data_IF_946392571472
#
_entry.id   IF_946392571472
#
_cell.length_a   1.000
_cell.length_b   1.000
_cell.length_c   1.000
_cell.angle_alpha   90.00
_cell.angle_beta   90.00
_cell.angle_gamma   90.00
#
_symmetry.space_group_name_H-M   'P 1'
#
loop_
_entity.id
_entity.type
_entity.pdbx_description
1 polymer ?
#
# COMPACT_ATOMS: atom_id res chain seq x y z
N UNK A 1 28.06 55.26 54.84
CA UNK A 1 29.24 55.40 55.59
C UNK A 1 29.30 55.46 57.00
N UNK A 2 30.27 55.03 58.09
CA UNK A 2 31.84 54.87 57.92
C UNK A 2 32.12 53.41 57.48
N UNK A 3 33.33 52.58 57.84
CA UNK A 3 34.80 52.75 57.15
C UNK A 3 35.18 51.83 56.95
N UNK A 4 35.94 51.87 56.64
CA UNK A 4 37.60 50.95 55.59
C UNK A 4 38.31 50.11 56.95
N UNK A 5 39.01 49.73 56.97
CA UNK A 5 39.85 48.64 57.16
C UNK A 5 41.08 48.91 57.96
N UNK A 6 41.69 47.60 58.19
CA UNK A 6 43.06 47.35 58.24
C UNK A 6 43.90 46.25 59.10
N UNK A 7 44.36 45.33 57.88
CA UNK A 7 45.92 44.94 58.38
C UNK A 7 46.34 43.91 59.56
N UNK A 8 46.74 42.43 59.39
CA UNK A 8 48.20 41.86 60.32
C UNK A 8 47.93 40.57 60.12
N UNK A 9 48.99 40.15 59.40
CA UNK A 9 49.36 38.29 59.23
C UNK A 9 49.48 37.66 60.25
N UNK A 10 48.78 36.20 59.71
CA UNK A 10 49.42 34.80 60.29
C UNK A 10 50.78 34.43 61.26
N UNK A 11 51.09 33.57 61.68
CA UNK A 11 50.84 32.11 61.60
C UNK A 11 50.55 31.13 62.30
N UNK A 12 49.89 30.23 62.01
CA UNK A 12 49.81 28.13 62.44
C UNK A 12 50.01 27.97 64.01
N UNK A 13 48.92 27.11 64.33
CA UNK A 13 48.97 25.90 64.73
C UNK A 13 47.80 24.79 65.13
N UNK A 14 48.26 23.89 64.16
CA UNK A 14 47.87 22.47 64.89
C UNK A 14 46.64 22.15 65.70
N UNK A 15 45.80 21.48 65.13
CA UNK A 15 45.12 19.79 65.18
C UNK A 15 43.89 20.10 65.05
N UNK A 16 43.01 18.89 63.96
CA UNK A 16 42.38 18.22 64.83
C UNK A 16 42.38 16.47 63.32
N UNK A 17 42.97 15.47 64.26
CA UNK A 17 42.11 14.59 64.21
C UNK A 17 40.70 14.55 63.67
N UNK A 18 40.26 13.54 62.33
CA UNK A 18 39.02 13.07 61.80
C UNK A 18 39.70 11.70 60.68
N UNK A 19 39.39 10.78 60.96
CA UNK A 19 39.70 9.49 60.17
C UNK A 19 38.21 9.20 59.54
N UNK A 20 37.79 9.42 58.77
CA UNK A 20 36.37 9.09 58.30
C UNK A 20 37.05 7.61 56.95
N UNK A 21 36.62 6.43 57.15
CA UNK A 21 37.45 5.75 56.16
C UNK A 21 35.52 5.72 55.09
N UNK A 22 35.44 5.68 53.82
CA UNK A 22 35.35 4.86 53.44
C UNK A 22 35.66 4.62 51.91
N UNK A 23 35.31 3.86 51.05
CA UNK A 23 35.34 3.52 49.48
C UNK A 23 35.87 4.06 48.34
N UNK A 24 37.02 3.40 47.92
CA UNK A 24 37.21 2.90 46.58
C UNK A 24 36.34 3.52 45.38
N UNK A 25 37.23 4.81 44.86
CA UNK A 25 36.96 5.85 43.62
C UNK A 25 36.93 4.60 42.43
N UNK A 26 35.82 4.51 42.12
CA UNK A 26 35.51 2.97 41.09
C UNK A 26 35.68 4.58 39.97
N UNK A 27 36.72 4.99 38.94
CA UNK A 27 36.24 5.40 38.06
C UNK A 27 34.86 4.81 36.89
N UNK A 28 33.76 5.15 36.82
CA UNK A 28 32.77 4.80 36.37
C UNK A 28 31.64 6.32 36.07
N UNK A 29 32.58 7.10 35.24
CA UNK A 29 32.00 8.44 34.77
C UNK A 29 32.51 8.47 33.33
N UNK A 30 32.27 8.24 32.49
CA UNK A 30 32.32 8.87 31.09
C UNK A 30 31.76 7.83 29.72
N UNK A 31 30.99 6.93 30.03
CA UNK A 31 30.67 5.97 29.06
C UNK A 31 29.26 6.11 28.90
N UNK A 32 28.46 6.82 29.72
CA UNK A 32 27.12 6.92 29.50
C UNK A 32 26.80 8.15 28.90
N UNK A 33 27.26 9.07 28.47
CA UNK A 33 27.27 10.40 27.78
C UNK A 33 27.34 10.54 26.21
N UNK A 34 28.40 9.68 25.80
CA UNK A 34 28.71 9.39 24.92
C UNK A 34 28.50 8.15 23.65
N UNK A 35 27.34 7.29 24.83
CA UNK A 35 26.29 6.48 23.52
C UNK A 35 25.01 7.39 23.45
N UNK A 36 24.34 8.08 24.53
CA UNK A 36 23.49 9.24 24.10
C UNK A 36 23.27 10.17 23.39
N UNK A 37 24.48 10.68 23.36
CA UNK A 37 24.70 11.46 21.76
C UNK A 37 24.47 11.10 20.81
N UNK A 38 25.54 9.31 20.61
CA UNK A 38 25.53 9.00 19.37
C UNK A 38 23.95 8.42 18.71
N UNK A 39 22.76 8.07 19.72
CA UNK A 39 21.60 7.81 19.29
C UNK A 39 20.87 9.09 19.15
N UNK A 40 20.94 9.95 19.42
CA UNK A 40 19.69 11.66 19.22
C UNK A 40 20.54 11.64 17.58
N UNK A 41 21.63 11.44 17.39
CA UNK A 41 22.40 11.22 16.12
C UNK A 41 21.16 10.49 14.90
N UNK A 42 21.55 9.38 15.58
CA UNK A 42 21.01 8.30 14.54
C UNK A 42 19.66 9.05 14.29
N UNK A 43 18.77 9.49 15.56
CA UNK A 43 17.37 9.43 15.30
C UNK A 43 17.51 10.83 14.02
N UNK A 44 18.22 11.76 14.15
CA UNK A 44 17.75 13.53 13.62
C UNK A 44 18.17 12.91 12.03
N UNK A 45 19.44 11.83 11.92
CA UNK A 45 19.59 11.48 10.54
C UNK A 45 18.52 10.64 10.11
N UNK A 46 17.70 9.65 10.66
CA UNK A 46 16.24 9.31 10.02
C UNK A 46 15.61 10.30 10.20
N UNK A 47 15.49 11.43 10.86
CA UNK A 47 14.78 12.46 10.45
C UNK A 47 14.88 12.93 8.87
N UNK A 48 16.20 13.30 8.57
CA UNK A 48 16.83 13.74 7.58
C UNK A 48 16.61 12.75 6.39
N UNK A 49 16.63 11.64 6.32
CA UNK A 49 16.51 10.48 5.08
C UNK A 49 15.35 10.94 5.13
N UNK A 50 13.87 10.65 5.81
CA UNK A 50 12.96 10.49 5.74
C UNK A 50 12.52 11.94 4.91
N UNK A 51 12.66 13.01 5.26
CA UNK A 51 12.80 14.09 4.73
C UNK A 51 13.13 14.57 2.92
N UNK A 52 14.51 14.06 3.18
CA UNK A 52 14.81 13.56 1.31
C UNK A 52 14.14 13.09 0.77
N UNK A 53 13.89 11.63 0.99
CA UNK A 53 13.28 10.45 0.30
C UNK A 53 11.65 11.34 -0.22
N UNK A 54 11.34 11.66 0.87
CA UNK A 54 9.44 12.58 0.52
C UNK A 54 9.80 13.52 -0.15
N UNK A 55 10.58 14.58 -0.18
CA UNK A 55 11.06 15.80 -0.82
C UNK A 55 11.52 15.06 -2.59
N UNK A 56 12.20 14.61 -2.84
CA UNK A 56 12.60 13.38 -4.12
C UNK A 56 10.82 13.13 -4.73
N UNK A 57 10.33 12.65 -4.09
CA UNK A 57 9.03 11.93 -4.30
C UNK A 57 8.01 13.11 -4.48
N UNK A 58 7.87 14.22 -3.77
CA UNK A 58 7.29 15.13 -4.23
C UNK A 58 7.97 16.07 -4.97
N UNK A 59 8.85 16.13 -5.95
CA UNK A 59 9.75 16.63 -6.85
C UNK A 59 9.27 16.72 -8.13
N UNK A 60 8.52 15.21 -8.43
CA UNK A 60 8.18 14.85 -9.58
C UNK A 60 6.76 15.49 -10.57
N UNK A 61 7.15 15.82 -11.43
CA UNK A 61 6.23 16.12 -12.62
C UNK A 61 4.50 15.88 -12.50
N UNK A 62 3.73 16.76 -12.55
CA UNK A 62 2.07 16.25 -12.75
C UNK A 62 1.99 14.77 -13.26
N UNK A 63 2.26 14.97 -14.30
CA UNK A 63 1.98 13.76 -15.86
C UNK A 63 2.80 12.34 -15.09
N UNK A 64 3.65 12.56 -13.99
CA UNK A 64 4.51 11.04 -13.76
C UNK A 64 3.73 10.65 -12.18
N UNK A 65 2.95 12.08 -11.33
CA UNK A 65 2.63 11.40 -10.60
C UNK A 65 1.61 10.51 -10.40
N UNK A 66 1.92 9.05 -9.27
CA UNK A 66 0.78 8.12 -9.49
C UNK A 66 0.84 6.91 -10.74
N UNK A 67 1.91 7.17 -11.88
CA UNK A 67 2.97 6.20 -12.36
C UNK A 67 3.24 4.74 -11.86
N UNK A 68 2.96 4.00 -12.84
CA UNK A 68 3.89 2.49 -11.90
C UNK A 68 5.37 2.68 -11.16
N UNK A 69 5.78 3.37 -12.03
CA UNK A 69 7.36 4.11 -11.35
C UNK A 69 7.15 4.99 -9.84
N UNK A 70 6.53 5.51 -10.31
CA UNK A 70 5.93 6.16 -8.94
C UNK A 70 6.25 5.70 -7.84
N UNK A 71 4.97 4.81 -7.84
CA UNK A 71 4.54 4.24 -7.11
C UNK A 71 5.57 3.24 -6.44
N UNK A 72 6.72 2.60 -7.59
CA UNK A 72 7.55 1.68 -7.14
C UNK A 72 8.25 2.44 -6.42
N UNK A 73 8.89 3.36 -6.85
CA UNK A 73 9.63 4.77 -5.46
C UNK A 73 9.74 4.76 -4.24
N UNK A 74 7.95 5.13 -4.36
CA UNK A 74 7.00 5.05 -2.93
C UNK A 74 7.73 3.90 -1.95
N UNK A 75 7.51 2.47 -2.54
CA UNK A 75 7.60 1.47 -2.12
C UNK A 75 9.01 1.40 -1.56
N UNK A 76 10.07 1.81 -2.47
CA UNK A 76 11.11 1.91 -2.24
C UNK A 76 11.71 2.82 -0.99
N UNK A 77 11.42 3.78 -1.08
CA UNK A 77 11.60 4.50 0.08
C UNK A 77 10.78 3.92 1.15
N UNK A 78 9.34 3.71 1.12
CA UNK A 78 8.72 2.97 2.61
C UNK A 78 9.73 1.70 3.04
N UNK A 79 10.27 1.03 2.19
CA UNK A 79 10.95 -0.18 2.25
C UNK A 79 12.40 0.19 3.23
N UNK A 80 13.21 1.20 2.64
CA UNK A 80 14.59 1.99 3.48
C UNK A 80 13.83 2.41 4.64
N UNK A 81 13.15 3.12 5.04
CA UNK A 81 12.45 3.65 5.79
C UNK A 81 12.59 2.60 7.29
N UNK A 82 11.73 1.45 6.89
CA UNK A 82 11.46 0.68 7.40
C UNK A 82 12.84 -0.52 8.20
N UNK A 83 14.05 -0.09 7.38
CA UNK A 83 14.78 -0.58 7.54
C UNK A 83 15.71 -0.12 8.51
N UNK A 84 15.75 1.28 8.40
CA UNK A 84 16.36 2.43 9.63
C UNK A 84 15.77 2.24 10.74
N UNK A 85 14.05 2.20 10.44
CA UNK A 85 13.06 2.42 11.89
C UNK A 85 13.71 1.11 12.61
N UNK A 86 13.92 0.06 12.00
CA UNK A 86 14.49 -1.61 12.51
C UNK A 86 15.30 -1.15 13.64
N UNK A 87 16.19 -1.04 12.71
CA UNK A 87 17.88 -1.09 13.41
C UNK A 87 17.68 -0.27 14.04
N UNK A 88 17.15 1.31 14.41
CA UNK A 88 17.02 2.20 15.53
C UNK A 88 16.04 1.11 16.86
N UNK A 89 14.62 1.12 16.60
CA UNK A 89 13.80 -0.29 17.25
C UNK A 89 14.84 -1.17 18.54
N UNK A 90 15.44 -1.58 17.24
CA UNK A 90 16.41 -3.00 17.92
C UNK A 90 17.56 -2.57 18.72
N UNK A 91 18.30 -0.86 18.23
CA UNK A 91 19.57 -0.71 18.88
C UNK A 91 18.70 -0.37 20.67
N UNK A 92 17.53 0.36 20.97
CA UNK A 92 17.18 1.02 22.01
C UNK A 92 16.76 -0.83 22.97
N UNK A 93 16.42 -1.77 22.26
CA UNK A 93 15.44 -3.19 23.24
C UNK A 93 16.81 -3.46 23.84
N UNK A 94 18.16 -3.39 23.86
CA UNK A 94 19.30 -3.50 24.52
C UNK A 94 18.98 -2.69 25.70
N UNK A 95 18.75 -1.46 26.13
CA UNK A 95 19.14 -0.79 27.07
C UNK A 95 17.07 -1.27 28.13
N UNK A 96 16.28 -2.30 27.54
CA UNK A 96 14.85 -2.31 28.23
C UNK A 96 13.61 -1.34 27.92
N UNK A 97 12.82 -1.88 27.40
CA UNK A 97 11.57 -0.82 26.78
C UNK A 97 10.81 -1.03 28.32
N UNK A 98 9.96 0.49 28.58
CA UNK A 98 9.91 1.14 29.84
C UNK A 98 8.30 1.32 29.60
N UNK A 99 7.23 0.92 29.99
CA UNK A 99 6.37 1.69 29.67
C UNK A 99 5.97 3.61 29.81
N UNK A 100 5.55 3.99 28.67
CA UNK A 100 4.92 3.70 27.57
C UNK A 100 5.03 3.44 26.31
N UNK A 101 6.52 3.39 26.13
CA UNK A 101 7.02 2.92 25.09
C UNK A 101 6.48 1.46 24.41
N UNK A 102 6.90 0.37 25.31
CA UNK A 102 6.22 -0.80 24.75
C UNK A 102 4.84 -0.57 24.29
N UNK A 103 3.70 -0.05 24.80
CA UNK A 103 2.50 0.59 24.56
C UNK A 103 2.33 0.88 23.34
N UNK A 104 3.35 1.91 22.67
CA UNK A 104 3.65 2.76 20.90
C UNK A 104 3.97 1.63 20.29
N UNK A 105 5.19 0.68 20.41
CA UNK A 105 5.64 -0.61 19.35
C UNK A 105 5.14 -1.16 19.75
N UNK A 106 3.71 -2.01 20.12
CA UNK A 106 2.78 -2.84 20.17
C UNK A 106 1.92 -2.01 19.13
N UNK A 107 1.10 -1.20 19.48
CA UNK A 107 0.28 0.18 18.53
C UNK A 107 0.54 -0.27 17.51
N UNK A 108 2.46 0.03 17.28
CA UNK A 108 2.67 -0.16 15.71
C UNK A 108 2.57 -1.50 15.11
N UNK A 109 2.82 -2.42 15.99
CA UNK A 109 2.92 -3.26 15.21
C UNK A 109 1.22 -4.13 14.86
N UNK A 110 0.23 -3.78 15.77
CA UNK A 110 -1.15 -3.85 15.31
C UNK A 110 -1.55 -2.79 14.20
N UNK A 111 -0.63 -2.04 13.82
CA UNK A 111 -1.20 -1.20 12.55
C UNK A 111 -0.36 -2.37 11.43
N UNK A 112 0.31 -2.20 11.58
CA UNK A 112 1.17 -2.88 10.60
C UNK A 112 0.53 -4.26 10.21
N UNK A 113 -0.41 -4.93 11.27
CA UNK A 113 -0.91 -6.03 10.70
C UNK A 113 -2.33 -5.54 9.83
N UNK A 114 -2.62 -4.32 9.95
CA UNK A 114 -3.98 -3.65 9.34
C UNK A 114 -3.35 -3.33 7.79
N UNK A 115 -1.87 -2.72 8.10
CA UNK A 115 -1.46 -2.78 5.96
C UNK A 115 -0.93 -3.99 5.88
N UNK A 116 -1.58 -4.83 5.99
CA UNK A 116 -0.90 -6.58 5.33
C UNK A 116 -2.77 -6.77 4.80
N UNK A 117 -3.71 -6.86 5.22
CA UNK A 117 -5.10 -6.65 4.60
C UNK A 117 -5.02 -5.99 3.33
N UNK A 118 -4.67 -4.82 3.62
CA UNK A 118 -4.73 -3.58 2.08
C UNK A 118 -3.24 -4.60 1.11
N UNK A 119 -2.16 -4.71 1.98
CA UNK A 119 -1.41 -5.11 0.75
C UNK A 119 -2.03 -6.65 -0.43
N UNK A 120 -2.46 -7.49 0.61
CA UNK A 120 -3.72 -8.17 0.06
C UNK A 120 -4.60 -7.49 -0.83
N UNK A 121 -5.19 -6.64 -0.48
CA UNK A 121 -6.36 -5.97 -1.72
C UNK A 121 -5.67 -5.35 -2.75
N UNK A 122 -4.26 -4.83 -2.40
CA UNK A 122 -3.95 -3.95 -3.84
C UNK A 122 -3.31 -5.50 -4.80
N UNK A 123 -2.63 -6.75 -3.62
CA UNK A 123 -2.25 -7.97 -5.29
C UNK A 123 -3.03 -7.99 -5.84
N UNK A 124 -4.62 -8.38 -5.25
CA UNK A 124 -5.43 -8.14 -6.44
C UNK A 124 -6.35 -7.18 -7.02
N UNK A 125 -5.65 -6.23 -6.72
CA UNK A 125 -6.17 -4.97 -7.88
C UNK A 125 -5.11 -5.32 -8.90
N UNK A 126 -3.94 -5.28 -8.55
CA UNK A 126 -2.80 -5.51 -9.58
C UNK A 126 -3.48 -7.05 -10.88
N UNK A 127 -3.61 -7.91 -9.89
CA UNK A 127 -4.04 -9.33 -10.92
C UNK A 127 -5.31 -8.31 -11.40
N UNK A 128 -6.63 -7.88 -10.88
CA UNK A 128 -7.72 -7.07 -11.90
C UNK A 128 -6.81 -6.14 -13.32
N UNK A 129 -5.57 -5.20 -13.03
CA UNK A 129 -4.90 -4.58 -14.18
C UNK A 129 -4.44 -5.56 -15.22
N UNK A 130 -4.00 -6.63 -14.81
CA UNK A 130 -3.08 -7.59 -15.66
C UNK A 130 -4.50 -8.21 -16.36
N UNK A 131 -5.93 -8.58 -15.56
CA UNK A 131 -6.53 -8.69 -16.71
C UNK A 131 -7.35 -8.08 -17.80
N UNK A 132 -6.89 -6.16 -17.63
CA UNK A 132 -7.61 -5.54 -18.06
C UNK A 132 -6.39 -5.58 -19.23
N UNK A 133 -5.15 -5.79 -19.10
CA UNK A 133 -4.10 -5.90 -20.05
C UNK A 133 -4.58 -7.17 -21.25
N UNK A 134 -4.22 -7.76 -21.09
CA UNK A 134 -4.90 -9.07 -21.49
C UNK A 134 -6.21 -9.04 -22.50
N UNK A 135 -7.16 -8.01 -22.29
CA UNK A 135 -8.32 -7.07 -23.39
C UNK A 135 -7.51 -6.36 -24.09
N UNK A 136 -6.74 -5.79 -23.80
CA UNK A 136 -5.66 -4.49 -24.62
C UNK A 136 -4.81 -4.96 -25.64
N UNK A 137 -4.52 -6.21 -25.31
CA UNK A 137 -3.31 -7.19 -26.00
C UNK A 137 -3.85 -7.52 -27.14
N UNK A 138 -5.74 -7.61 -26.97
CA UNK A 138 -6.53 -8.18 -28.09
C UNK A 138 -7.16 -7.16 -28.98
N UNK A 139 -6.87 -6.09 -28.63
CA UNK A 139 -7.08 -5.01 -29.00
C UNK A 139 -5.86 -4.42 -30.42
N UNK A 140 -4.75 -4.93 -29.61
CA UNK A 140 -3.29 -4.68 -30.45
C UNK A 140 -3.51 -5.56 -31.92
N UNK A 141 -3.98 -7.01 -31.27
CA UNK A 141 -3.45 -8.12 -31.91
C UNK A 141 -4.59 -7.87 -33.50
N UNK A 142 -5.79 -7.51 -32.79
CA UNK A 142 -6.99 -7.23 -33.87
C UNK A 142 -6.91 -6.25 -34.64
N UNK A 143 -6.25 -4.54 -34.74
CA UNK A 143 -5.45 -3.67 -35.53
C UNK A 143 -4.20 -3.66 -35.39
N UNK A 144 -3.46 -3.87 -35.03
CA UNK A 144 -2.20 -3.69 -35.26
C UNK A 144 -1.41 -4.60 -36.57
N UNK A 145 -1.82 -5.28 -36.96
CA UNK A 145 -0.85 -6.28 -37.77
C UNK A 145 -1.48 -6.74 -39.20
N UNK A 146 -2.21 -5.46 -39.73
CA UNK A 146 -3.34 -5.93 -40.95
C UNK A 146 -2.94 -4.39 -41.66
N UNK A 147 -3.06 -4.74 -43.41
CA UNK A 147 -2.51 -3.88 -44.35
C UNK A 147 -3.51 -3.20 -44.41
N UNK A 148 -4.89 -3.67 -44.10
CA UNK A 148 -6.48 -3.02 -44.32
C UNK A 148 -7.15 -3.43 -43.14
N UNK A 149 -7.77 -2.69 -42.64
CA UNK A 149 -8.50 -2.88 -41.21
C UNK A 149 -10.08 -3.09 -41.19
N UNK A 150 -10.34 -4.47 -41.88
CA UNK A 150 -11.83 -5.06 -41.63
C UNK A 150 -12.54 -4.86 -40.38
N UNK A 151 -13.56 -4.84 -40.96
CA UNK A 151 -15.03 -4.70 -40.27
C UNK A 151 -15.30 -5.64 -39.12
N UNK A 152 -14.91 -6.95 -39.12
CA UNK A 152 -14.79 -7.90 -38.13
C UNK A 152 -13.80 -8.10 -37.08
N UNK A 153 -12.55 -7.27 -37.57
CA UNK A 153 -11.42 -6.66 -36.51
C UNK A 153 -11.56 -5.83 -35.98
N UNK A 154 -12.46 -4.84 -36.35
CA UNK A 154 -12.74 -3.70 -35.83
C UNK A 154 -14.06 -3.80 -34.68
N UNK A 155 -14.78 -4.74 -35.25
CA UNK A 155 -15.96 -5.50 -34.37
C UNK A 155 -15.10 -6.25 -33.12
N UNK A 156 -14.09 -7.05 -33.32
CA UNK A 156 -13.43 -7.47 -31.95
C UNK A 156 -13.17 -7.17 -31.37
N UNK A 157 -12.12 -5.63 -31.90
CA UNK A 157 -11.45 -4.50 -30.85
C UNK A 157 -12.55 -3.88 -30.16
N UNK A 158 -13.13 -3.47 -30.64
CA UNK A 158 -14.55 -2.72 -29.64
C UNK A 158 -15.05 -3.63 -28.94
N UNK A 159 -15.47 -4.63 -28.74
CA UNK A 159 -15.98 -5.73 -28.16
C UNK A 159 -14.82 -5.74 -27.17
N UNK A 160 -13.33 -5.72 -27.30
CA UNK A 160 -12.83 -6.28 -25.71
C UNK A 160 -12.69 -4.90 -25.41
N UNK A 161 -12.94 -3.71 -26.02
CA UNK A 161 -12.81 -2.77 -25.18
C UNK A 161 -13.85 -1.66 -24.65
N UNK A 162 -14.94 -2.67 -24.79
CA UNK A 162 -16.74 -2.72 -24.07
C UNK A 162 -16.22 -3.93 -22.85
N UNK A 163 -15.95 -4.66 -23.26
CA UNK A 163 -15.39 -5.73 -22.05
C UNK A 163 -14.57 -5.47 -21.12
N UNK A 164 -14.13 -4.52 -21.36
CA UNK A 164 -12.83 -4.05 -20.76
C UNK A 164 -13.26 -2.57 -19.42
N UNK A 165 -14.23 -2.11 -20.49
CA UNK A 165 -15.02 -0.70 -19.80
C UNK A 165 -15.59 -1.43 -18.76
N UNK A 166 -16.96 -2.46 -18.70
CA UNK A 166 -17.53 -2.94 -18.06
C UNK A 166 -16.58 -3.51 -16.79
N UNK A 167 -15.30 -4.14 -17.20
CA UNK A 167 -14.49 -4.94 -15.91
C UNK A 167 -14.08 -3.75 -15.10
N UNK A 168 -14.19 -2.30 -15.40
CA UNK A 168 -13.39 -0.96 -14.64
C UNK A 168 -14.62 -0.55 -14.00
N UNK A 169 -16.03 -0.54 -14.27
CA UNK A 169 -17.12 -0.41 -13.50
C UNK A 169 -16.91 -1.02 -12.73
N UNK A 170 -16.96 -2.45 -12.68
CA UNK A 170 -17.47 -3.45 -11.66
C UNK A 170 -16.80 -3.84 -10.38
N UNK A 171 -17.67 -2.63 -9.70
CA UNK A 171 -16.77 -2.57 -8.19
C UNK A 171 -17.75 -3.57 -7.32
N UNK A 172 -18.63 -3.86 -8.00
CA UNK A 172 -20.01 -4.75 -7.11
C UNK A 172 -19.74 -6.01 -7.06
N UNK A 173 -19.97 -6.96 -8.03
CA UNK A 173 -20.71 -8.35 -7.90
C UNK A 173 -19.39 -9.45 -8.73
N UNK A 174 -18.51 -9.05 -8.26
CA UNK A 174 -17.34 -10.24 -9.30
C UNK A 174 -17.11 -11.25 -8.62
N UNK A 175 -17.72 -12.15 -7.69
CA UNK A 175 -17.36 -13.66 -7.71
C UNK A 175 -17.95 -14.61 -8.19
N UNK A 176 -19.29 -14.00 -8.68
CA UNK A 176 -20.16 -15.08 -9.42
C UNK A 176 -19.54 -15.18 -11.14
N UNK A 177 -18.46 -14.31 -12.00
CA UNK A 177 -18.34 -14.18 -13.08
C UNK A 177 -17.07 -15.06 -14.00
N UNK A 178 -16.66 -15.18 -12.20
CA UNK A 178 -15.44 -16.33 -13.05
C UNK A 178 -15.41 -17.97 -13.01
N UNK A 179 -16.98 -18.01 -12.92
CA UNK A 179 -17.32 -19.40 -12.50
C UNK A 179 -17.76 -19.85 -13.91
N UNK A 180 -18.01 -18.97 -14.69
CA UNK A 180 -19.35 -19.37 -16.15
C UNK A 180 -18.43 -19.26 -17.23
N UNK A 181 -16.89 -18.87 -17.43
CA UNK A 181 -16.43 -18.61 -18.65
C UNK A 181 -15.54 -20.36 -18.86
N UNK A 182 -16.02 -21.31 -18.06
CA UNK A 182 -15.25 -22.54 -19.23
C UNK A 182 -16.67 -23.06 -19.46
N UNK A 183 -16.95 -22.44 -20.84
CA UNK A 183 -17.62 -23.14 -21.76
C UNK A 183 -16.84 -23.95 -22.42
N UNK A 184 -16.44 -25.58 -22.39
CA UNK A 184 -16.10 -26.59 -22.89
C UNK A 184 -17.26 -27.17 -23.79
N UNK A 185 -16.18 -27.37 -25.20
CA UNK A 185 -16.86 -28.02 -26.15
C UNK A 185 -17.19 -29.46 -26.00
N UNK A 186 -18.89 -29.14 -25.53
CA UNK A 186 -19.76 -30.79 -26.10
C UNK A 186 -20.47 -30.69 -26.78
N UNK A 187 -19.51 -30.95 -28.27
CA UNK A 187 -19.75 -31.49 -29.51
C UNK A 187 -20.32 -32.75 -29.01
N UNK A 188 -21.14 -33.43 -28.54
CA UNK A 188 -21.70 -34.69 -28.40
C UNK A 188 -22.76 -35.12 -29.93
N UNK A 189 -22.51 -35.65 -30.74
CA UNK A 189 -22.85 -36.16 -31.61
C UNK A 189 -24.39 -37.20 -31.24
N UNK A 190 -25.51 -37.24 -32.01
CA UNK A 190 -26.63 -38.22 -32.18
C UNK A 190 -26.00 -39.77 -32.69
N UNK A 191 -26.35 -40.28 -32.06
CA UNK A 191 -26.40 -42.13 -32.43
C UNK A 191 -26.94 -42.66 -31.27
N UNK A 192 -27.69 -43.44 -31.93
CA UNK A 192 -29.41 -44.42 -31.02
C UNK A 192 -28.47 -45.05 -30.22
N UNK A 193 -29.39 -45.46 -29.07
CA UNK A 193 -29.52 -47.05 -28.95
C UNK A 193 -30.54 -47.12 -28.05
N UNK A 194 -31.44 -47.95 -28.41
CA UNK A 194 -32.75 -48.67 -27.60
C UNK A 194 -31.99 -49.20 -26.58
N UNK A 195 -33.18 -49.74 -25.38
CA UNK A 195 -33.54 -51.39 -24.68
C UNK A 195 -34.70 -50.30 -23.40
N UNK A 196 -35.57 -51.45 -23.48
CA UNK A 196 -36.64 -51.66 -22.52
C UNK A 196 -36.07 -52.22 -21.39
N UNK A 197 -36.83 -51.71 -20.34
CA UNK A 197 -37.19 -52.84 -19.38
C UNK A 197 -38.46 -52.30 -18.23
N UNK A 198 -39.61 -52.35 -17.82
CA UNK A 198 -40.77 -51.84 -16.86
C UNK A 198 -40.19 -52.94 -15.72
N UNK A 199 -41.02 -52.10 -14.79
CA UNK A 199 -41.80 -52.60 -13.50
C UNK A 199 -41.80 -51.68 -12.41
N UNK A 200 -42.81 -50.36 -11.75
CA UNK A 200 -43.51 -50.98 -10.96
C UNK A 200 -43.52 -50.04 -9.44
N UNK A 201 -44.22 -49.61 -9.05
CA UNK A 201 -44.56 -49.27 -7.76
C UNK A 201 -44.77 -47.83 -7.32
N UNK A 202 -46.44 -47.18 -7.44
CA UNK A 202 -46.86 -46.46 -6.66
C UNK A 202 -47.25 -45.19 -6.25
N UNK A 203 -47.57 -43.91 -6.54
CA UNK A 203 -48.66 -42.98 -6.56
C UNK A 203 -48.29 -42.49 -4.62
N UNK A 204 -48.33 -40.97 -4.56
CA UNK A 204 -49.15 -39.72 -4.76
C UNK A 204 -48.45 -38.54 -3.96
N UNK A 205 -49.13 -37.64 -4.35
CA UNK A 205 -48.95 -36.16 -4.02
C UNK A 205 -48.00 -34.82 -3.63
N UNK A 206 -48.39 -34.09 -5.20
CA UNK A 206 -48.29 -32.25 -4.82
C UNK A 206 -47.65 -32.15 -3.75
N UNK A 207 -46.62 -31.05 -4.17
CA UNK A 207 -45.81 -30.06 -3.28
C UNK A 207 -44.52 -29.47 -4.13
N UNK A 208 -44.90 -28.59 -4.84
CA UNK A 208 -44.12 -27.85 -5.12
C UNK A 208 -42.71 -26.87 -4.60
N UNK A 209 -41.40 -27.40 -4.91
CA UNK A 209 -40.58 -26.86 -4.03
C UNK A 209 -39.58 -27.45 -5.00
N UNK A 210 -38.81 -26.32 -5.78
CA UNK A 210 -37.25 -26.47 -5.98
C UNK A 210 -35.96 -26.40 -5.20
N UNK A 211 -35.55 -27.55 -4.84
CA UNK A 211 -34.82 -28.42 -4.21
C UNK A 211 -33.15 -27.99 -5.13
N UNK A 212 -32.78 -26.77 -5.02
CA UNK A 212 -31.45 -26.62 -5.83
C UNK A 212 -30.11 -27.42 -5.35
N UNK A 213 -30.37 -28.34 -5.84
CA UNK A 213 -28.50 -29.28 -5.65
C UNK A 213 -27.84 -28.32 -5.46
N UNK A 214 -27.15 -27.87 -4.21
CA UNK A 214 -26.31 -27.47 -3.95
C UNK A 214 -24.60 -28.14 -4.55
N UNK A 215 -24.36 -28.34 -5.73
CA UNK A 215 -23.13 -28.76 -6.04
C UNK A 215 -21.93 -28.03 -5.39
N UNK A 216 -21.63 -28.85 -5.02
CA UNK A 216 -19.94 -28.34 -4.02
C UNK A 216 -19.56 -26.81 -5.05
N UNK A 217 -19.13 -26.24 -3.55
CA UNK A 217 -18.19 -25.07 -3.57
C UNK A 217 -16.89 -25.51 -3.43
N UNK A 218 -16.11 -25.71 -4.90
CA UNK A 218 -14.69 -25.88 -4.98
C UNK A 218 -13.99 -24.32 -4.54
N UNK A 219 -13.99 -24.29 -3.32
CA UNK A 219 -12.73 -23.60 -2.85
C UNK A 219 -11.68 -23.65 -3.50
N UNK A 220 -12.12 -22.55 -4.48
CA UNK A 220 -11.13 -22.20 -5.10
C UNK A 220 -9.84 -21.02 -3.71
N UNK A 221 -8.78 -21.61 -3.59
CA UNK A 221 -7.89 -21.18 -2.64
C UNK A 221 -7.47 -19.79 -3.27
N UNK A 222 -8.13 -18.52 -3.73
CA UNK A 222 -8.30 -17.25 -4.06
C UNK A 222 -8.36 -16.72 -2.58
N UNK A 223 -6.85 -16.15 -2.50
CA UNK A 223 -6.80 -14.53 -1.70
C UNK A 223 -7.47 -14.22 -1.84
N UNK A 224 -8.59 -13.72 -1.92
CA UNK A 224 -9.48 -13.07 -2.36
C UNK A 224 -9.61 -12.55 -0.72
N UNK A 225 -10.27 -11.10 -0.98
CA UNK A 225 -10.68 -10.17 0.13
C UNK A 225 -12.08 -10.39 0.27
N UNK A 226 -12.59 -10.71 1.16
CA UNK A 226 -14.07 -10.76 2.06
C UNK A 226 -14.72 -9.89 1.40
N UNK A 227 -16.19 -9.92 1.03
CA UNK A 227 -17.48 -9.10 0.26
C UNK A 227 -17.58 -7.78 1.40
N UNK A 228 -17.55 -7.98 2.76
CA UNK A 228 -17.52 -7.17 3.53
C UNK A 228 -15.68 -6.23 3.84
N UNK A 229 -15.03 -6.28 3.58
CA UNK A 229 -14.08 -5.54 3.33
C UNK A 229 -14.03 -4.20 3.02
N UNK A 230 -13.06 -2.87 3.06
CA UNK A 230 -13.37 -1.34 2.91
C UNK A 230 -12.35 -1.05 3.42
N UNK A 231 -11.07 -0.32 2.17
CA UNK A 231 -10.11 -0.03 2.00
C UNK A 231 -10.65 1.63 3.28
N UNK A 232 -11.62 2.29 2.89
CA UNK A 232 -11.47 3.21 3.61
C UNK A 232 -11.47 2.92 5.30
N UNK A 233 -12.15 2.20 6.04
CA UNK A 233 -12.75 1.28 7.11
C UNK A 233 -10.95 0.53 7.59
N UNK A 234 -10.26 -0.13 6.72
CA UNK A 234 -8.93 -0.57 7.17
C UNK A 234 -7.93 1.03 7.01
N UNK A 235 -7.91 1.71 6.10
CA UNK A 235 -7.15 3.39 6.44
C UNK A 235 -7.27 3.98 7.91
N UNK A 236 -8.98 4.25 8.19
CA UNK A 236 -9.18 4.54 8.89
C UNK A 236 -8.58 3.91 10.51
N UNK A 237 -8.76 2.58 10.40
CA UNK A 237 -8.07 1.33 11.89
C UNK A 237 -6.80 1.69 11.92
N UNK A 238 -5.89 1.88 10.53
CA UNK A 238 -4.52 2.48 10.89
C UNK A 238 -4.40 3.75 11.40
N UNK A 239 -4.71 4.80 10.79
CA UNK A 239 -4.86 6.34 11.00
C UNK A 239 -5.42 6.33 12.78
N UNK A 240 -6.21 5.77 13.52
CA UNK A 240 -6.78 5.87 14.45
C UNK A 240 -5.84 5.99 15.40
N UNK A 241 -5.21 6.97 16.44
CA UNK A 241 -5.01 7.36 17.04
C UNK A 241 -3.20 7.78 16.79
N UNK A 242 -3.32 8.15 15.62
CA UNK A 242 -1.99 8.21 15.76
C UNK A 242 -1.58 10.10 16.17
N UNK A 243 -1.19 10.51 17.11
CA UNK A 243 -1.05 11.55 17.87
C UNK A 243 0.23 12.34 17.85
N UNK A 244 0.82 13.19 17.32
CA UNK A 244 2.40 13.94 17.78
C UNK A 244 2.61 13.55 19.74
N UNK A 245 3.94 12.67 19.48
CA UNK A 245 4.57 12.72 20.77
C UNK A 245 4.56 13.90 21.73
N UNK A 246 4.35 14.15 23.08
CA UNK A 246 4.18 15.29 23.73
C UNK A 246 5.77 15.37 24.20
N UNK A 247 6.33 16.72 24.57
CA UNK A 247 7.77 17.20 24.98
C UNK A 247 7.87 16.36 26.17
N UNK A 248 6.67 15.57 27.38
CA UNK A 248 7.25 14.59 28.15
C UNK A 248 7.70 13.17 27.50
N UNK A 249 7.01 12.84 26.49
CA UNK A 249 7.32 11.33 25.82
C UNK A 249 8.12 11.57 25.17
N UNK A 250 8.54 12.19 24.45
CA UNK A 250 9.96 12.36 24.01
C UNK A 250 11.56 12.73 24.86
N UNK A 251 11.28 13.34 26.25
CA UNK A 251 12.50 13.16 27.15
C UNK A 251 12.11 11.93 27.53
N UNK A 252 10.73 11.03 28.02
CA UNK A 252 10.88 9.49 28.50
C UNK A 252 11.31 8.12 27.62
N UNK A 253 11.52 8.43 26.18
CA UNK A 253 11.75 7.57 25.70
C UNK A 253 12.86 7.97 24.64
N UNK A 254 13.73 8.84 24.99
CA UNK A 254 14.83 9.37 24.48
C UNK A 254 14.80 9.56 23.05
N UNK A 255 13.74 10.09 23.24
CA UNK A 255 13.08 11.25 21.68
C UNK A 255 12.84 9.63 20.65
N UNK A 256 12.63 8.46 20.65
CA UNK A 256 11.97 7.12 19.69
C UNK A 256 10.45 7.33 19.75
N UNK A 257 9.89 7.92 20.69
CA UNK A 257 8.30 8.38 20.46
C UNK A 257 8.61 9.04 19.37
N UNK A 258 9.41 9.87 18.37
CA UNK A 258 9.11 10.51 17.49
C UNK A 258 9.17 9.74 16.24
N UNK A 259 10.53 8.70 16.22
CA UNK A 259 10.49 7.87 15.08
C UNK A 259 9.32 6.78 15.03
N UNK A 260 8.68 6.22 16.00
CA UNK A 260 7.44 5.66 16.07
C UNK A 260 6.10 6.82 15.30
N UNK A 261 6.19 7.94 15.63
CA UNK A 261 5.29 8.43 15.40
C UNK A 261 5.80 9.07 13.72
N UNK A 262 6.89 9.29 13.26
CA UNK A 262 7.07 9.31 11.79
C UNK A 262 6.79 7.85 11.17
N UNK A 263 7.42 7.00 11.84
CA UNK A 263 7.01 5.51 10.93
C UNK A 263 5.45 5.28 10.67
N UNK A 264 4.64 5.13 11.91
CA UNK A 264 3.20 5.47 11.58
C UNK A 264 2.75 6.21 10.39
N UNK A 265 2.92 7.44 10.58
CA UNK A 265 2.58 8.42 9.58
C UNK A 265 3.06 7.72 7.93
N UNK A 266 4.16 7.61 7.91
CA UNK A 266 5.02 6.75 6.68
C UNK A 266 4.20 5.61 6.17
N UNK A 267 3.71 4.86 7.33
CA UNK A 267 2.72 3.41 7.13
C UNK A 267 1.67 3.88 6.93
N UNK A 268 0.78 5.00 7.29
CA UNK A 268 -0.36 5.53 6.90
C UNK A 268 -0.74 5.98 5.61
N UNK A 269 0.37 6.81 5.22
CA UNK A 269 0.28 7.33 4.19
C UNK A 269 0.58 6.20 2.44
N UNK A 270 1.53 5.55 3.15
CA UNK A 270 2.28 4.71 1.94
C UNK A 270 0.59 3.87 1.38
N UNK A 271 0.22 3.27 2.47
CA UNK A 271 -0.99 2.64 2.53
C UNK A 271 -2.38 2.77 1.63
N UNK A 272 -2.36 4.35 2.06
CA UNK A 272 -3.43 5.20 1.56
C UNK A 272 -3.15 5.74 0.41
N UNK A 273 -1.62 5.52 -0.37
CA UNK A 273 -1.68 6.48 -1.61
C UNK A 273 -1.32 4.91 -2.37
N UNK A 274 -1.22 3.62 -1.77
CA UNK A 274 -1.76 2.35 -2.49
C UNK A 274 -3.13 2.14 -2.85
N UNK A 275 -4.25 2.36 -2.18
CA UNK A 275 -5.24 2.79 -2.16
C UNK A 275 -5.71 3.40 -3.70
N UNK A 276 -5.15 4.47 -2.97
CA UNK A 276 -5.47 5.52 -4.40
C UNK A 276 -5.10 5.33 -5.62
N UNK A 277 -3.73 4.84 -5.74
CA UNK A 277 -3.35 4.63 -7.39
C UNK A 277 -3.98 2.81 -7.45
N UNK A 278 -4.02 2.13 -6.83
CA UNK A 278 -4.54 0.94 -7.53
C UNK A 278 -5.81 0.55 -7.22
N UNK A 279 -6.43 -0.45 -8.13
CA UNK A 279 -8.41 -0.29 -7.63
C UNK A 279 -8.49 -0.79 -6.37
N UNK A 280 -9.27 -0.71 -5.57
CA UNK A 280 -9.32 -1.21 -4.33
C UNK A 280 -11.44 -1.11 -3.94
N UNK A 281 -11.90 -2.26 -3.65
CA UNK A 281 -12.96 -2.10 -2.83
C UNK A 281 -12.96 -0.95 -1.40
N UNK A 282 -14.00 0.53 -2.16
CA UNK A 282 -14.74 1.22 -1.06
C UNK A 282 -13.07 2.06 -0.63
N UNK A 283 -12.59 2.71 -1.53
CA UNK A 283 -11.39 3.65 -1.58
C UNK A 283 -11.73 4.48 -0.27
N UNK A 284 -12.38 5.45 -0.27
CA UNK A 284 -12.33 6.24 0.86
C UNK A 284 -11.47 7.17 1.09
N UNK A 285 -11.07 8.21 0.20
CA UNK A 285 -9.87 8.56 0.42
C UNK A 285 -9.29 9.55 1.40
N UNK A 286 -10.68 9.86 2.47
CA UNK A 286 -11.16 10.54 3.35
C UNK A 286 -10.43 10.56 4.55
N UNK A 287 -8.65 10.17 4.30
CA UNK A 287 -7.92 10.01 5.91
C UNK A 287 -7.52 11.36 6.39
N UNK A 288 -7.63 11.78 7.63
CA UNK A 288 -7.44 12.87 7.87
C UNK A 288 -5.49 12.51 8.72
N UNK A 289 -4.66 13.22 8.24
CA UNK A 289 -3.27 13.02 9.05
C UNK A 289 -2.92 14.37 9.70
N UNK A 290 -3.38 14.41 11.01
CA UNK A 290 -3.00 15.26 12.34
C UNK A 290 -1.24 15.26 12.19
N UNK A 291 -0.48 15.87 11.56
CA UNK A 291 0.76 15.88 11.87
C UNK A 291 1.24 17.47 11.44
N UNK A 292 1.72 18.06 13.10
CA UNK A 292 2.28 19.27 12.42
C UNK A 292 3.36 19.75 11.48
N UNK A 293 3.10 20.82 10.77
CA UNK A 293 3.77 21.25 9.81
C UNK A 293 4.68 21.89 9.96
N UNK A 294 5.67 21.96 11.54
CA UNK A 294 6.92 22.41 11.93
C UNK A 294 8.00 21.19 11.53
N UNK A 295 8.02 20.08 11.36
CA UNK A 295 8.25 19.17 10.70
C UNK A 295 8.75 18.91 9.37
N UNK A 296 9.67 18.98 9.08
CA UNK A 296 10.50 18.81 7.41
C UNK A 296 9.55 17.45 6.46
N UNK A 297 9.61 16.89 7.19
CA UNK A 297 9.18 15.72 6.68
C UNK A 297 7.82 15.51 6.34
N UNK A 298 7.00 16.55 7.16
CA UNK A 298 5.83 16.64 7.62
C UNK A 298 5.21 17.53 6.12
N UNK A 299 6.22 18.61 6.19
CA UNK A 299 5.55 19.14 4.67
C UNK A 299 5.76 18.79 3.44
N UNK A 300 6.72 17.91 3.29
CA UNK A 300 6.88 16.86 1.81
C UNK A 300 5.61 16.05 1.95
N UNK A 301 5.64 15.33 3.20
CA UNK A 301 4.81 14.03 2.78
C UNK A 301 3.11 14.94 3.09
N UNK A 302 2.38 16.24 3.63
CA UNK A 302 1.25 16.49 3.15
C UNK A 302 1.13 17.42 1.74
N UNK A 303 2.33 18.03 1.82
CA UNK A 303 2.62 18.13 -0.14
C UNK A 303 2.20 17.28 -1.20
N UNK A 304 2.80 15.95 -0.86
CA UNK A 304 2.34 14.92 -1.73
C UNK A 304 0.47 14.59 -1.69
N UNK A 305 0.28 14.79 -0.48
CA UNK A 305 -1.18 14.56 0.01
C UNK A 305 -1.98 15.21 -0.39
N UNK A 306 -1.79 16.24 -0.61
CA UNK A 306 -2.46 17.28 -1.10
C UNK A 306 -2.71 17.20 -2.55
N UNK A 307 -1.92 17.01 -3.48
CA UNK A 307 -1.62 16.75 -4.84
C UNK A 307 -2.33 15.96 -5.27
N UNK A 308 -2.23 14.14 -4.17
CA UNK A 308 -3.08 13.18 -4.89
C UNK A 308 -4.59 13.34 -4.43
N UNK A 309 -5.06 14.21 -3.35
CA UNK A 309 -6.20 14.97 -3.35
C UNK A 309 -6.64 15.70 -4.31
N UNK A 310 -5.84 16.53 -5.10
CA UNK A 310 -6.27 17.35 -5.84
C UNK A 310 -6.40 16.72 -7.21
N UNK A 311 -5.62 15.45 -7.61
CA UNK A 311 -5.81 14.47 -8.58
C UNK A 311 -6.92 13.41 -8.38
N UNK A 312 -7.60 13.42 -7.26
CA UNK A 312 -8.50 12.46 -6.63
C UNK A 312 -9.62 13.13 -7.21
N UNK A 313 -9.73 14.42 -6.99
CA UNK A 313 -11.06 15.22 -7.10
C UNK A 313 -11.33 15.86 -8.67
N UNK A 314 -10.80 15.74 -9.30
CA UNK A 314 -10.40 15.37 -11.01
C UNK A 314 -11.18 14.14 -11.74
N UNK A 315 -10.74 13.74 -10.77
CA UNK A 315 -10.97 12.14 -11.00
C UNK A 315 -12.39 11.43 -10.48
N UNK A 316 -13.00 11.71 -9.47
CA UNK A 316 -13.87 11.33 -8.86
C UNK A 316 -15.12 11.41 -9.68
N UNK A 317 -15.18 12.53 -10.77
CA UNK A 317 -16.59 13.21 -11.10
C UNK A 317 -16.80 12.11 -12.70
N UNK A 318 -15.54 11.06 -12.85
CA UNK A 318 -15.43 9.74 -13.69
C UNK A 318 -15.84 8.97 -13.33
N UNK A 319 -15.62 8.59 -11.84
CA UNK A 319 -16.05 6.87 -11.30
C UNK A 319 -14.86 6.34 -11.55
N UNK A 320 -13.98 6.69 -11.60
CA UNK A 320 -12.78 5.71 -11.76
C UNK A 320 -12.29 5.32 -10.68
N UNK A 321 -12.00 3.76 -11.22
CA UNK A 321 -11.54 2.68 -10.10
C UNK A 321 -10.62 2.80 -9.72
N UNK A 322 -9.11 3.98 -10.12
CA UNK A 322 -8.07 3.84 -9.31
C UNK A 322 -7.41 5.28 -9.95
N UNK A 323 -6.11 5.77 -8.99
CA UNK A 323 -5.75 7.03 -9.65
C UNK A 323 -4.62 6.74 -10.84
N UNK A 324 -4.29 5.54 -10.95
CA UNK A 324 -2.73 5.18 -11.64
C UNK A 324 -2.82 6.14 -12.76
N UNK A 325 -1.87 6.37 -12.97
CA UNK A 325 -1.51 7.28 -14.68
C UNK A 325 -1.75 5.78 -16.03
N UNK A 326 -1.36 4.77 -15.61
CA UNK A 326 -1.82 3.66 -16.64
C UNK A 326 -3.47 3.44 -16.91
N UNK A 327 -3.98 3.68 -15.77
CA UNK A 327 -5.63 3.21 -15.80
C UNK A 327 -6.03 4.52 -16.60
N UNK A 328 -5.25 5.79 -16.42
CA UNK A 328 -6.33 7.00 -17.16
C UNK A 328 -6.09 6.95 -18.55
N UNK A 329 -4.63 6.07 -18.97
CA UNK A 329 -4.52 6.06 -20.15
C UNK A 329 -5.12 5.12 -20.69
N UNK A 330 -5.67 3.59 -20.32
CA UNK A 330 -6.31 2.91 -20.67
C UNK A 330 -8.18 3.56 -20.85
N UNK A 331 -8.47 4.03 -19.58
CA UNK A 331 -9.60 5.12 -19.69
C UNK A 331 -9.79 5.74 -21.17
N UNK A 332 -8.65 6.40 -21.30
CA UNK A 332 -8.70 7.40 -22.89
C UNK A 332 -8.92 6.93 -23.61
N UNK A 333 -8.23 5.47 -23.56
CA UNK A 333 -7.94 4.43 -25.51
C UNK A 333 -9.45 4.17 -25.31
N UNK A 334 -10.16 3.91 -24.26
CA UNK A 334 -11.23 3.19 -24.45
C UNK A 334 -12.54 4.29 -24.72
N UNK A 335 -12.48 5.38 -24.05
CA UNK A 335 -13.48 6.46 -24.77
C UNK A 335 -12.86 6.77 -26.21
N UNK A 336 -12.30 7.05 -26.88
CA UNK A 336 -11.40 7.31 -28.03
C UNK A 336 -11.60 6.71 -29.10
N UNK A 337 -11.92 4.90 -28.86
CA UNK A 337 -12.40 4.01 -29.23
C UNK A 337 -13.65 3.78 -30.10
N UNK A 338 -14.60 4.37 -28.54
CA UNK A 338 -15.92 4.04 -28.61
C UNK A 338 -16.41 5.57 -29.54
N UNK A 339 -16.06 6.60 -29.30
CA UNK A 339 -16.21 7.48 -30.23
C UNK A 339 -16.17 7.53 -31.70
N UNK A 340 -14.91 6.68 -32.12
CA UNK A 340 -14.71 6.42 -33.12
C UNK A 340 -15.74 5.62 -33.94
N UNK A 341 -16.03 4.42 -33.12
CA UNK A 341 -16.90 3.50 -33.38
C UNK A 341 -18.69 3.85 -33.71
N UNK A 342 -18.89 4.76 -33.67
CA UNK A 342 -20.30 5.74 -33.83
C UNK A 342 -20.22 6.38 -35.27
N UNK A 343 -18.83 6.92 -35.99
CA UNK A 343 -18.67 7.19 -36.94
C UNK A 343 -18.14 6.76 -38.08
N UNK A 344 -18.21 5.71 -37.95
CA UNK A 344 -16.58 4.39 -38.97
C UNK A 344 -17.99 3.49 -39.89
N UNK A 345 -17.70 3.48 -40.81
CA UNK A 345 -18.23 3.05 -42.23
C UNK A 345 -17.23 2.58 -43.11
N UNK A 346 -17.50 0.96 -43.45
CA UNK A 346 -16.24 0.10 -43.61
C UNK A 346 -17.06 0.47 -45.19
N UNK A 347 -16.16 0.35 -46.44
CA UNK A 347 -14.36 0.52 -46.02
C UNK A 347 -14.10 1.81 -45.72
N UNK A 348 -12.99 1.81 -44.62
CA UNK A 348 -12.64 2.94 -43.78
C UNK A 348 -12.15 4.01 -44.90
N UNK A 349 -12.38 5.44 -44.32
CA UNK A 349 -11.59 6.32 -45.07
C UNK A 349 -10.04 6.58 -44.29
N UNK A 350 -9.04 7.06 -45.12
CA UNK A 350 -7.87 7.36 -44.75
C UNK A 350 -7.39 7.82 -43.42
N UNK A 351 -8.42 8.88 -43.35
CA UNK A 351 -8.13 9.85 -41.90
C UNK A 351 -9.05 8.92 -41.00
N UNK A 352 -9.93 8.21 -41.14
CA UNK A 352 -9.95 7.14 -39.90
C UNK A 352 -9.42 5.97 -39.39
N UNK A 353 -8.74 5.29 -40.65
CA UNK A 353 -7.73 4.66 -40.53
C UNK A 353 -6.40 5.05 -39.86
N UNK A 354 -6.31 6.25 -39.97
CA UNK A 354 -4.86 6.97 -39.47
C UNK A 354 -5.41 7.06 -38.08
N UNK A 355 -6.63 7.54 -37.80
CA UNK A 355 -7.01 7.57 -36.26
C UNK A 355 -7.25 6.78 -35.33
N UNK A 356 -7.45 5.05 -36.22
CA UNK A 356 -7.35 3.89 -35.40
C UNK A 356 -5.93 3.87 -35.13
N UNK A 357 -5.35 3.79 -36.42
CA UNK A 357 -3.54 3.55 -36.19
C UNK A 357 -2.82 4.30 -35.10
N UNK A 358 -3.97 5.76 -34.52
CA UNK A 358 -3.36 6.27 -33.43
C UNK A 358 -3.42 5.51 -32.14
N UNK A 359 -5.21 5.13 -31.89
CA UNK A 359 -5.12 4.77 -30.80
C UNK A 359 -4.70 2.91 -30.87
N UNK A 360 -4.34 2.44 -31.52
CA UNK A 360 -3.63 1.04 -31.44
C UNK A 360 -2.05 1.43 -30.57
N UNK A 361 -1.41 2.15 -31.43
CA UNK A 361 -0.25 2.72 -30.75
C UNK A 361 -0.40 3.01 -29.42
N UNK A 362 -0.99 4.10 -29.08
CA UNK A 362 -1.19 4.63 -27.72
C UNK A 362 -1.70 3.41 -26.86
N UNK A 363 -2.75 2.38 -27.39
CA UNK A 363 -2.80 1.15 -26.61
C UNK A 363 -1.54 0.48 -26.31
N UNK A 364 -0.90 0.02 -27.26
CA UNK A 364 0.39 -0.54 -27.25
C UNK A 364 1.13 0.34 -26.44
N UNK A 365 1.54 1.74 -26.39
CA UNK A 365 1.97 1.84 -25.13
C UNK A 365 2.21 1.89 -23.92
N UNK A 366 0.85 1.34 -23.25
CA UNK A 366 0.04 1.20 -22.94
C UNK A 366 -0.32 -0.07 -21.77
N UNK A 367 0.38 -1.00 -22.63
CA UNK A 367 0.26 -2.39 -22.74
C UNK A 367 2.03 -2.65 -22.11
N UNK A 368 2.74 -2.31 -22.95
CA UNK A 368 3.97 -2.22 -22.96
C UNK A 368 4.19 -1.61 -21.08
N UNK A 369 3.79 -0.77 -21.12
CA UNK A 369 4.27 0.26 -19.45
C UNK A 369 3.81 -1.08 -18.58
N UNK A 370 2.01 -1.67 -18.69
CA UNK A 370 2.31 -2.55 -18.15
C UNK A 370 2.51 -4.30 -17.74
N UNK A 371 3.02 -4.10 -18.81
CA UNK A 371 4.02 -5.32 -18.95
C UNK A 371 5.35 -5.33 -17.78
N UNK A 372 5.86 -4.43 -18.15
CA UNK A 372 7.01 -3.99 -17.70
C UNK A 372 6.92 -3.78 -16.45
N UNK A 373 5.96 -2.76 -15.68
CA UNK A 373 5.90 -2.18 -14.32
C UNK A 373 4.71 -2.97 -13.33
N UNK A 374 3.94 -3.53 -13.79
CA UNK A 374 3.24 -4.82 -13.15
C UNK A 374 4.15 -5.55 -12.00
N UNK A 375 4.97 -6.27 -13.24
CA UNK A 375 5.65 -7.86 -12.00
C UNK A 375 6.69 -6.85 -11.13
N UNK A 376 7.24 -5.84 -11.52
CA UNK A 376 8.25 -5.19 -10.59
C UNK A 376 7.39 -4.91 -8.88
N UNK A 377 6.15 -4.30 -9.35
CA UNK A 377 5.36 -3.86 -8.85
C UNK A 377 4.68 -4.57 -7.68
N UNK A 378 4.36 -6.20 -8.13
CA UNK A 378 3.91 -7.19 -7.09
C UNK A 378 4.91 -7.32 -6.48
N UNK A 379 5.99 -7.81 -7.04
CA UNK A 379 7.19 -7.59 -6.33
C UNK A 379 7.82 -7.44 -4.87
N UNK A 380 8.02 -5.88 -5.29
CA UNK A 380 7.93 -4.78 -4.25
C UNK A 380 6.23 -4.80 -2.66
N UNK A 381 5.36 -5.31 -3.78
CA UNK A 381 3.77 -5.25 -2.25
C UNK A 381 4.81 -6.42 -1.48
N UNK A 382 4.73 -7.70 -2.58
CA UNK A 382 5.06 -8.84 -1.50
C UNK A 382 6.54 -8.56 -0.38
N UNK A 383 7.07 -7.74 -1.20
CA UNK A 383 8.52 -7.34 -0.14
C UNK A 383 7.86 -6.73 0.85
N UNK A 384 6.89 -5.86 0.88
CA UNK A 384 6.12 -4.80 2.10
C UNK A 384 5.81 -5.94 2.51
N UNK A 385 4.88 -6.90 2.45
CA UNK A 385 4.49 -7.78 3.30
C UNK A 385 5.47 -9.00 3.92
N UNK A 386 6.02 -8.95 3.68
CA UNK A 386 7.04 -9.76 4.27
C UNK A 386 8.05 -9.13 5.37
N UNK A 387 8.56 -7.73 4.73
CA UNK A 387 9.14 -7.19 5.81
C UNK A 387 8.45 -6.57 6.87
N UNK A 388 7.10 -6.48 6.79
CA UNK A 388 6.03 -6.37 8.03
C UNK A 388 5.71 -7.55 8.89
N UNK A 389 5.28 -8.88 8.57
CA UNK A 389 5.80 -9.76 8.97
C UNK A 389 6.90 -9.92 9.90
N UNK A 390 7.72 -10.10 9.45
CA UNK A 390 9.06 -10.54 9.58
C UNK A 390 9.72 -9.52 11.11
N UNK A 391 9.30 -8.11 10.60
CA UNK A 391 9.62 -6.96 12.13
C UNK A 391 8.52 -7.02 13.28
N UNK A 392 7.26 -7.30 12.68
CA UNK A 392 6.52 -7.99 14.03
C UNK A 392 7.01 -9.49 14.55
N UNK A 393 7.38 -10.59 13.43
CA UNK A 393 8.01 -11.70 14.08
C UNK A 393 8.86 -11.06 15.27
N UNK A 394 9.96 -10.45 14.70
CA UNK A 394 11.10 -10.22 15.48
C UNK A 394 11.11 -9.13 16.63
N UNK A 395 9.71 -8.45 16.65
CA UNK A 395 9.15 -7.25 17.60
C UNK A 395 8.93 -8.04 18.55
N UNK A 396 7.48 -8.92 18.43
CA UNK A 396 6.55 -9.76 19.30
C UNK A 396 7.79 -10.38 20.51
N UNK A 397 8.17 -11.52 19.73
CA UNK A 397 9.09 -12.49 20.25
C UNK A 397 10.39 -12.00 21.38
N UNK A 398 10.01 -10.84 21.33
CA UNK A 398 10.90 -9.76 21.71
C UNK A 398 10.84 -9.21 23.35
N UNK A 399 9.67 -9.39 23.44
CA UNK A 399 8.16 -8.33 24.31
C UNK A 399 8.49 -9.37 25.31
N UNK A 400 7.92 -10.85 24.53
CA UNK A 400 7.40 -12.15 25.19
C UNK A 400 8.23 -12.43 26.09
N UNK A 401 9.64 -12.48 26.30
CA UNK A 401 10.53 -12.94 27.11
C UNK A 401 10.95 -11.99 28.37
N UNK A 402 10.24 -12.81 29.78
CA UNK A 402 10.09 -12.16 31.01
C UNK A 402 11.92 -11.86 31.08
N UNK A 403 12.44 -10.89 31.45
CA UNK A 403 13.41 -11.02 32.14
C UNK A 403 13.64 -11.74 33.91
N UNK A 404 13.87 -12.67 34.21
CA UNK A 404 14.00 -13.11 35.35
C UNK A 404 15.07 -12.89 35.48
N UNK A 405 15.80 -11.78 35.88
CA UNK A 405 16.79 -11.49 36.56
C UNK A 405 17.28 -12.01 37.96
N UNK A 406 18.04 -13.13 37.99
CA UNK A 406 18.66 -13.75 39.18
C UNK A 406 19.11 -12.91 40.31
#
# INVERSE_FOLDING_TARGET
MPATDYQGSSPASLTHFGRALFSLRREQVHSISMEGSSFEAEMESFQQHVTDRFLELSSVAHDDLLSLSWVGKLLDCFLSCQEEFRAIVCAQKTQSLRPPLDRMVTDYFDRSVKALDVCNAIRDGIEQIRQWQKLLEIVVYALGNQRSIGEGQFRRARKALADLAIGMLDDKDSNASMANRNRSFSRNTGYKDHHHSHSHGHSHSSGSGYHHRSLGHFRSLSWSVSRTWSAAKQLQAIGNSINPPKANDLVASNGIAMTLFIMNSVLLFVMWALVAAIPCQDRGLHVHFTIPRNFSWAAALLSLHERIMEESKKRDRKNSCGLLREIHQIEKCARSMNELSDSVIFPLTEDKEREVKQIVQDVSQVCDALKDGLDPLERQVRQVFHKIVRSRTEGIDSLGRPTYAE
#
